data_IF_910108202821
#
_entry.id   IF_910108202821
#
_cell.length_a   1.000
_cell.length_b   1.000
_cell.length_c   1.000
_cell.angle_alpha   90.00
_cell.angle_beta   90.00
_cell.angle_gamma   90.00
#
_symmetry.space_group_name_H-M   'P 1'
#
loop_
_entity.id
_entity.type
_entity.pdbx_description
1 polymer ?
#
# COMPACT_ATOMS: atom_id res chain seq x y z
N UNK A 1 0.14 4.42 -29.76
CA UNK A 1 0.49 3.91 -28.66
C UNK A 1 2.15 4.22 -28.68
N UNK A 2 2.66 4.45 -26.95
CA UNK A 2 3.67 4.52 -26.27
C UNK A 2 4.46 3.11 -26.32
N UNK A 3 5.67 2.65 -26.68
CA UNK A 3 5.61 1.28 -26.65
C UNK A 3 5.79 0.85 -24.66
N UNK A 4 5.76 -0.43 -24.07
CA UNK A 4 5.35 -0.59 -22.40
C UNK A 4 6.50 -0.14 -22.50
N UNK A 5 7.40 0.67 -21.47
CA UNK A 5 9.04 0.47 -20.88
C UNK A 5 9.62 -0.63 -20.29
N UNK A 6 10.60 -0.83 -20.50
CA UNK A 6 11.55 -2.05 -20.54
C UNK A 6 11.21 -2.48 -18.72
N UNK A 7 11.36 -1.53 -18.01
CA UNK A 7 11.38 -2.05 -16.70
C UNK A 7 9.64 -2.04 -16.01
N UNK A 8 8.78 -1.65 -17.15
CA UNK A 8 7.35 -1.96 -16.64
C UNK A 8 7.18 -3.36 -16.97
N UNK A 9 7.43 -4.21 -17.81
CA UNK A 9 7.82 -5.05 -18.56
C UNK A 9 8.12 -6.23 -17.60
N UNK A 10 9.51 -5.67 -17.25
CA UNK A 10 10.23 -6.47 -15.93
C UNK A 10 9.42 -6.42 -14.48
N UNK A 11 8.70 -5.60 -14.01
CA UNK A 11 7.90 -5.50 -13.30
C UNK A 11 6.62 -6.93 -13.02
N UNK A 12 6.16 -6.53 -14.76
CA UNK A 12 5.04 -7.15 -14.45
C UNK A 12 5.40 -9.00 -14.80
N UNK A 13 6.47 -9.30 -15.64
CA UNK A 13 7.16 -10.58 -15.53
C UNK A 13 7.32 -10.68 -14.22
N UNK A 14 8.31 -10.36 -13.01
CA UNK A 14 8.58 -10.68 -12.16
C UNK A 14 7.51 -10.80 -11.16
N UNK A 15 6.69 -9.96 -11.31
CA UNK A 15 5.07 -10.14 -10.64
C UNK A 15 4.25 -11.48 -11.04
N UNK A 16 4.24 -11.86 -12.07
CA UNK A 16 3.70 -13.03 -12.41
C UNK A 16 4.29 -14.10 -11.76
N UNK A 17 5.99 -14.40 -11.90
CA UNK A 17 6.98 -15.32 -11.34
C UNK A 17 6.80 -15.33 -10.14
N UNK A 18 6.40 -14.20 -9.00
CA UNK A 18 6.64 -14.16 -8.17
C UNK A 18 5.22 -14.89 -7.72
N UNK A 19 4.13 -14.41 -7.99
CA UNK A 19 2.86 -15.05 -7.79
C UNK A 19 2.51 -16.20 -8.10
N UNK A 20 3.24 -17.35 -8.84
CA UNK A 20 3.66 -18.29 -9.45
C UNK A 20 4.06 -19.10 -8.71
N UNK A 21 5.20 -18.50 -8.44
CA UNK A 21 6.67 -19.28 -7.48
C UNK A 21 5.77 -19.36 -5.89
N UNK A 22 5.01 -18.02 -5.47
CA UNK A 22 4.43 -18.37 -4.13
C UNK A 22 3.40 -19.27 -4.04
N UNK A 23 2.60 -19.33 -5.07
CA UNK A 23 1.92 -20.45 -5.13
C UNK A 23 1.88 -22.05 -4.74
N UNK A 24 3.23 -22.15 -6.05
CA UNK A 24 3.71 -23.38 -6.24
C UNK A 24 4.68 -23.73 -4.77
N UNK A 25 5.00 -22.98 -4.16
CA UNK A 25 5.77 -23.30 -2.82
C UNK A 25 7.58 -23.09 -2.95
N UNK A 26 7.75 -22.62 -3.96
CA UNK A 26 9.00 -22.84 -4.64
C UNK A 26 9.78 -21.98 -3.72
N UNK A 27 10.23 -22.22 -2.97
CA UNK A 27 11.22 -20.94 -1.88
C UNK A 27 12.29 -20.17 -3.14
N UNK A 28 13.25 -20.93 -3.40
CA UNK A 28 14.49 -20.55 -4.06
C UNK A 28 13.50 -19.14 -5.33
N UNK A 29 12.63 -19.62 -6.28
CA UNK A 29 11.80 -18.71 -6.77
C UNK A 29 11.53 -17.24 -6.31
N UNK A 30 10.68 -17.54 -4.98
CA UNK A 30 10.33 -16.62 -4.02
C UNK A 30 11.35 -15.29 -4.00
N UNK A 31 12.57 -16.39 -3.22
CA UNK A 31 13.74 -15.48 -2.81
C UNK A 31 14.44 -14.70 -4.04
N UNK A 32 14.49 -15.34 -5.22
CA UNK A 32 14.99 -14.37 -6.77
C UNK A 32 14.00 -13.09 -6.59
N UNK A 33 12.47 -13.33 -7.24
CA UNK A 33 11.59 -12.65 -7.91
C UNK A 33 11.06 -11.80 -6.85
N UNK A 34 10.60 -11.99 -5.56
CA UNK A 34 10.20 -10.95 -4.73
C UNK A 34 10.94 -9.62 -4.54
N UNK A 35 12.43 -9.14 -4.28
CA UNK A 35 13.41 -8.43 -4.88
C UNK A 35 13.11 -7.23 -5.89
N UNK A 36 13.06 -8.47 -7.11
CA UNK A 36 12.88 -7.82 -8.19
C UNK A 36 11.59 -6.77 -8.98
N UNK A 37 10.34 -7.28 -8.06
CA UNK A 37 9.37 -6.86 -7.66
C UNK A 37 9.23 -4.83 -7.23
N UNK A 38 9.37 -4.91 -6.62
CA UNK A 38 9.90 -3.86 -6.27
C UNK A 38 10.93 -2.57 -6.58
N UNK A 39 12.04 -3.75 -7.38
CA UNK A 39 13.49 -2.67 -7.37
C UNK A 39 12.56 -2.08 -8.88
N UNK A 40 12.32 -2.94 -9.49
CA UNK A 40 11.45 -3.00 -10.96
C UNK A 40 10.87 -1.73 -11.31
N UNK A 41 9.65 -1.62 -10.19
CA UNK A 41 8.86 -0.82 -10.31
C UNK A 41 9.34 0.89 -9.97
N UNK A 42 10.60 0.57 -8.97
CA UNK A 42 11.27 1.68 -9.05
C UNK A 42 11.90 2.06 -9.60
N UNK A 43 12.63 1.55 -10.47
CA UNK A 43 12.93 1.90 -11.74
C UNK A 43 12.40 2.72 -12.69
N UNK A 44 11.15 1.74 -13.15
CA UNK A 44 9.73 2.41 -14.02
C UNK A 44 9.53 3.70 -13.76
N UNK A 45 9.93 4.36 -11.75
CA UNK A 45 9.46 5.43 -11.31
C UNK A 45 10.51 6.31 -11.92
N UNK A 46 12.14 5.76 -11.84
CA UNK A 46 13.22 6.68 -12.34
C UNK A 46 12.90 7.14 -13.86
N UNK A 47 12.70 6.23 -14.50
CA UNK A 47 12.53 6.11 -16.48
C UNK A 47 11.66 7.33 -16.55
N UNK A 48 10.91 7.05 -15.84
CA UNK A 48 9.45 7.69 -16.69
C UNK A 48 9.46 9.48 -15.87
N UNK A 49 10.24 9.74 -14.92
CA UNK A 49 10.01 11.19 -14.14
C UNK A 49 11.13 11.57 -14.74
N UNK A 50 11.86 11.38 -15.48
CA UNK A 50 12.96 11.87 -16.72
C UNK A 50 13.77 13.12 -15.61
N UNK A 51 14.18 12.31 -15.23
CA UNK A 51 15.27 12.92 -14.21
C UNK A 51 14.45 13.74 -13.17
N UNK A 52 13.50 14.17 -13.33
CA UNK A 52 12.83 15.10 -11.44
C UNK A 52 12.29 14.00 -11.23
N UNK A 53 13.44 13.47 -9.97
CA UNK A 53 12.52 12.12 -8.78
C UNK A 53 12.34 13.44 -8.08
N UNK A 54 11.05 12.92 -6.90
CA UNK A 54 10.62 13.80 -5.62
C UNK A 54 11.17 12.63 -5.30
N UNK A 55 12.01 13.50 -3.97
CA UNK A 55 12.61 12.05 -3.39
C UNK A 55 11.85 11.38 -2.07
N UNK A 56 10.99 12.16 -2.01
CA UNK A 56 9.85 11.85 -0.82
C UNK A 56 9.10 10.43 -0.78
N UNK A 57 8.69 10.52 -2.41
CA UNK A 57 8.22 9.15 -3.21
C UNK A 57 8.99 8.21 -3.32
N UNK A 58 10.57 8.80 -3.98
CA UNK A 58 11.56 7.57 -3.91
C UNK A 58 12.07 6.94 -2.56
N UNK A 59 11.50 7.47 -1.46
CA UNK A 59 12.09 6.95 -0.19
C UNK A 59 10.91 6.29 0.28
N UNK A 60 9.68 6.93 -0.06
CA UNK A 60 8.41 5.97 0.30
C UNK A 60 8.44 4.41 -0.41
N UNK A 61 9.06 4.69 -1.54
CA UNK A 61 9.23 3.36 -2.34
C UNK A 61 10.46 2.52 -1.52
N UNK A 62 11.35 3.01 -0.89
CA UNK A 62 12.60 2.78 -0.64
C UNK A 62 12.38 2.03 0.43
N UNK A 63 11.26 2.85 1.35
CA UNK A 63 11.14 1.84 3.09
C UNK A 63 10.17 0.60 2.63
N UNK A 64 9.03 0.57 1.67
CA UNK A 64 8.34 -0.74 1.20
C UNK A 64 9.28 -1.70 0.21
N UNK A 65 10.15 -1.50 -0.33
CA UNK A 65 11.62 -1.98 -0.72
C UNK A 65 11.94 -3.07 0.34
N UNK A 66 12.50 -2.36 1.27
CA UNK A 66 13.52 -2.71 2.57
C UNK A 66 12.37 -3.52 3.51
N UNK A 67 11.05 -3.39 3.13
CA UNK A 67 10.17 -3.75 4.03
C UNK A 67 9.46 -5.40 3.84
N UNK A 68 9.73 -4.95 2.02
CA UNK A 68 9.30 -6.42 1.34
C UNK A 68 10.32 -7.70 1.49
N UNK A 69 12.04 -7.07 1.40
CA UNK A 69 12.95 -7.84 1.46
C UNK A 69 13.43 -8.74 2.88
N UNK A 70 12.65 -7.25 4.29
CA UNK A 70 12.76 -8.65 5.66
C UNK A 70 11.72 -9.37 5.83
N UNK A 71 10.51 -8.92 4.81
CA UNK A 71 9.64 -10.44 4.75
C UNK A 71 9.88 -11.46 4.14
N UNK A 72 11.32 -11.69 3.64
CA UNK A 72 11.14 -12.68 3.11
C UNK A 72 12.44 -13.86 4.74
N UNK A 73 12.55 -13.25 5.88
CA UNK A 73 13.02 -14.08 7.19
C UNK A 73 12.12 -14.44 7.78
N UNK A 74 10.70 -14.27 7.96
CA UNK A 74 9.48 -15.10 8.32
C UNK A 74 9.70 -15.31 9.94
N UNK A 75 10.58 -14.18 10.32
CA UNK A 75 10.51 -14.02 12.06
C UNK A 75 9.67 -12.79 12.84
N UNK A 76 9.52 -13.16 14.09
CA UNK A 76 8.93 -12.13 14.45
C UNK A 76 9.15 -10.98 15.17
N UNK A 77 10.73 -10.96 15.16
CA UNK A 77 11.88 -9.73 15.70
C UNK A 77 11.70 -9.29 14.53
N UNK A 78 11.74 -9.99 13.35
CA UNK A 78 11.51 -9.12 12.05
C UNK A 78 10.21 -8.30 11.91
N UNK A 79 8.89 -9.36 12.00
CA UNK A 79 7.81 -8.31 11.73
C UNK A 79 7.73 -7.27 12.39
N UNK A 80 8.53 -6.72 13.52
CA UNK A 80 8.92 -5.58 14.46
C UNK A 80 9.11 -4.22 13.10
N UNK A 81 10.41 -4.58 12.48
CA UNK A 81 11.08 -3.88 11.29
C UNK A 81 9.69 -3.82 10.40
N UNK A 82 9.20 -4.70 9.85
CA UNK A 82 8.62 -4.31 8.91
C UNK A 82 7.66 -3.49 9.40
N UNK A 83 6.87 -3.55 10.15
CA UNK A 83 5.36 -2.62 10.55
C UNK A 83 5.92 -1.25 10.75
N UNK A 84 7.34 -1.22 11.45
CA UNK A 84 7.66 0.34 11.34
C UNK A 84 8.08 0.46 10.35
N UNK A 85 8.54 0.00 9.26
CA UNK A 85 9.05 0.52 7.90
C UNK A 85 7.52 1.00 6.75
N UNK A 86 7.13 0.10 7.58
CA UNK A 86 5.05 0.31 6.42
C UNK A 86 4.70 1.72 6.99
N UNK A 87 4.87 1.96 8.33
CA UNK A 87 4.03 2.69 9.33
C UNK A 87 4.82 4.12 8.67
N UNK A 88 6.03 4.07 8.17
CA UNK A 88 7.13 5.12 7.74
C UNK A 88 6.56 5.50 6.84
N UNK A 89 6.55 4.84 5.90
CA UNK A 89 6.22 4.68 4.40
C UNK A 89 4.83 5.03 4.33
N UNK A 90 3.76 4.72 5.33
CA UNK A 90 2.32 5.52 4.80
C UNK A 90 2.07 6.75 5.83
N UNK A 91 2.61 6.72 6.73
CA UNK A 91 2.68 8.42 7.28
C UNK A 91 3.34 9.64 6.85
N UNK A 92 4.29 9.34 5.49
CA UNK A 92 4.59 10.05 4.42
C UNK A 92 3.48 10.04 3.56
N UNK A 93 3.09 9.14 3.15
CA UNK A 93 1.62 9.21 2.21
C UNK A 93 0.50 9.97 2.95
N UNK A 94 0.16 9.92 4.44
CA UNK A 94 -0.35 10.73 4.96
C UNK A 94 -0.20 12.00 5.25
N UNK A 95 1.22 12.24 5.47
CA UNK A 95 1.19 13.79 5.68
C UNK A 95 1.12 14.53 4.42
N UNK A 96 1.25 13.73 3.50
CA UNK A 96 1.02 14.26 1.87
C UNK A 96 -0.56 14.51 1.51
N UNK A 97 -1.70 13.49 2.36
CA UNK A 97 -3.02 13.63 1.94
C UNK A 97 -3.24 15.23 3.21
N UNK A 98 -3.21 14.91 4.06
CA UNK A 98 -3.40 16.14 4.98
C UNK A 98 -3.05 17.79 4.58
N UNK A 99 -1.81 17.50 4.62
CA UNK A 99 -1.52 18.65 3.55
C UNK A 99 -2.02 18.80 2.19
N UNK A 100 -2.76 18.16 1.52
CA UNK A 100 -3.55 18.35 0.01
C UNK A 100 -4.71 18.74 0.73
N UNK A 101 -5.47 18.45 1.86
CA UNK A 101 -6.79 18.61 2.75
C UNK A 101 -6.78 20.19 2.89
N UNK A 102 -5.39 20.46 4.05
CA UNK A 102 -5.05 21.95 4.29
C UNK A 102 -5.48 22.97 3.51
N UNK A 103 -5.01 22.59 2.07
CA UNK A 103 -4.76 23.42 0.88
C UNK A 103 -6.10 23.55 -0.03
N UNK A 104 -7.69 22.75 0.43
CA UNK A 104 -8.78 23.04 0.00
C UNK A 104 -9.94 23.93 1.08
N UNK A 105 -10.03 24.94 0.43
CA UNK A 105 -10.79 25.75 1.69
C UNK A 105 -12.01 24.68 1.81
N UNK A 106 -12.38 24.23 3.30
CA UNK A 106 -13.15 23.09 3.78
C UNK A 106 -14.58 23.76 2.62
N UNK A 107 -14.97 22.98 2.04
CA UNK A 107 -16.49 23.01 1.38
C UNK A 107 -16.81 21.82 2.03
N UNK A 108 -18.50 22.47 3.19
CA UNK A 108 -19.33 21.62 4.04
C UNK A 108 -19.27 19.88 2.93
N UNK A 109 -18.98 19.05 3.32
CA UNK A 109 -18.94 18.12 2.36
C UNK A 109 -20.75 17.81 2.83
N UNK A 110 -20.82 17.01 1.24
CA UNK A 110 -22.30 17.04 0.86
C UNK A 110 -23.10 15.88 2.12
N UNK A 111 -23.92 16.13 2.34
CA UNK A 111 -24.76 14.59 3.53
C UNK A 111 -24.66 13.40 3.33
N UNK A 112 -24.55 12.93 1.83
CA UNK A 112 -24.37 11.65 1.51
C UNK A 112 -23.05 11.43 1.24
N UNK A 113 -21.99 12.48 1.04
CA UNK A 113 -20.56 12.24 1.28
C UNK A 113 -20.49 12.03 2.64
N UNK A 114 -20.79 12.78 3.46
CA UNK A 114 -20.60 12.49 5.29
C UNK A 114 -20.85 10.77 5.79
N UNK A 115 -22.17 10.82 5.24
CA UNK A 115 -23.02 9.60 5.18
C UNK A 115 -21.78 8.46 4.98
N UNK A 116 -21.33 8.42 3.41
CA UNK A 116 -20.08 7.47 3.36
C UNK A 116 -19.02 7.20 3.93
N UNK A 117 -18.69 8.53 4.82
CA UNK A 117 -17.29 8.70 5.45
C UNK A 117 -17.39 8.04 6.93
N UNK A 118 -18.87 8.44 7.48
CA UNK A 118 -19.10 7.62 8.40
C UNK A 118 -19.15 5.97 8.54
N UNK A 119 -19.99 5.50 7.36
CA UNK A 119 -20.19 4.10 7.52
C UNK A 119 -18.44 3.35 6.84
N UNK A 120 -17.99 4.36 6.36
CA UNK A 120 -16.12 3.61 6.18
C UNK A 120 -15.52 3.32 7.38
N UNK A 121 -15.99 5.04 7.88
CA UNK A 121 -14.96 4.97 9.52
C UNK A 121 -15.71 3.69 10.24
N UNK A 122 -17.00 3.47 10.48
CA UNK A 122 -17.36 2.37 11.19
C UNK A 122 -17.57 0.87 10.88
N UNK A 123 -17.20 0.55 9.56
CA UNK A 123 -16.76 -0.61 8.90
C UNK A 123 -15.57 -0.67 9.33
N UNK A 124 -14.16 -0.04 9.15
CA UNK A 124 -12.77 -0.29 9.46
C UNK A 124 -12.97 -0.60 11.10
N UNK A 125 -13.71 0.53 11.75
CA UNK A 125 -13.42 0.33 13.41
C UNK A 125 -13.90 -1.35 13.86
N UNK A 126 -14.92 -1.31 13.44
CA UNK A 126 -15.66 -2.71 13.08
C UNK A 126 -14.32 -4.07 12.89
N UNK A 127 -13.97 -4.14 11.33
CA UNK A 127 -12.99 -4.79 11.15
C UNK A 127 -12.04 -4.66 11.80
N UNK A 128 -10.86 -3.48 12.39
CA UNK A 128 -9.97 -4.15 13.55
C UNK A 128 -10.38 -4.54 14.42
N UNK A 129 -11.56 -3.88 14.55
CA UNK A 129 -11.76 -4.88 15.92
C UNK A 129 -11.75 -6.38 16.07
N UNK A 130 -12.61 -6.99 14.85
CA UNK A 130 -12.92 -8.50 14.97
C UNK A 130 -11.22 -8.61 14.74
N UNK A 131 -10.19 -8.34 14.15
CA UNK A 131 -8.99 -8.92 13.26
C UNK A 131 -8.13 -8.48 14.88
N UNK A 132 -8.28 -7.48 15.72
CA UNK A 132 -7.79 -7.65 17.02
C UNK A 132 -8.07 -8.54 17.74
N UNK A 133 -9.45 -8.57 17.94
CA UNK A 133 -9.79 -9.76 18.97
C UNK A 133 -10.06 -10.95 18.30
N UNK A 134 -10.04 -11.56 17.26
CA UNK A 134 -9.90 -12.74 16.80
C UNK A 134 -8.66 -13.19 16.81
N UNK A 135 -7.77 -12.60 16.18
CA UNK A 135 -6.31 -12.87 15.45
C UNK A 135 -5.24 -12.43 16.56
N UNK A 136 -5.51 -11.47 17.17
CA UNK A 136 -4.34 -11.62 18.36
C UNK A 136 -4.91 -11.23 19.79
N UNK A 137 -4.16 -12.29 20.33
CA UNK A 137 -4.52 -12.12 22.03
C UNK A 137 -3.93 -10.82 22.61
N UNK A 138 -3.98 -9.79 23.38
CA UNK A 138 -3.73 -9.20 24.03
C UNK A 138 -2.03 -9.24 24.51
N UNK A 139 -1.82 -11.01 25.03
CA UNK A 139 -0.45 -10.91 25.70
C UNK A 139 0.44 -10.99 24.08
N UNK A 140 0.46 -11.05 23.60
CA UNK A 140 1.34 -11.23 21.94
C UNK A 140 2.46 -9.57 22.25
N UNK A 141 3.22 -10.24 22.21
CA UNK A 141 4.27 -8.92 21.78
C UNK A 141 4.16 -7.88 21.22
N UNK A 142 3.55 -7.79 19.94
CA UNK A 142 3.60 -6.80 19.17
C UNK A 142 2.16 -6.53 18.92
N UNK A 143 0.62 -6.76 19.83
CA UNK A 143 0.00 -6.41 19.48
C UNK A 143 -0.10 -4.55 19.40
N UNK A 144 0.26 -4.16 20.52
CA UNK A 144 -0.05 -2.76 20.22
C UNK A 144 0.92 -2.11 19.24
N UNK A 145 1.83 -2.15 18.42
CA UNK A 145 2.47 -1.90 17.16
C UNK A 145 1.49 -2.42 16.23
N UNK A 146 0.80 -3.76 16.04
CA UNK A 146 -0.56 -3.81 15.06
C UNK A 146 -1.58 -2.85 15.24
N UNK A 147 -1.96 -2.29 16.73
CA UNK A 147 -3.22 -1.15 16.69
C UNK A 147 -2.32 0.14 15.95
N UNK A 148 -1.52 0.44 16.22
CA UNK A 148 -1.12 1.31 15.48
C UNK A 148 -0.79 1.40 14.26
N UNK A 149 -0.30 0.55 13.52
CA UNK A 149 -0.13 -0.13 12.16
C UNK A 149 -1.73 0.14 11.57
N UNK A 150 -2.18 -0.60 11.89
CA UNK A 150 -3.52 -0.81 11.56
C UNK A 150 -4.53 0.94 11.51
N UNK A 151 -4.06 1.55 12.46
CA UNK A 151 -4.54 2.66 12.72
C UNK A 151 -4.32 3.67 12.03
N UNK A 152 -3.13 3.40 11.28
CA UNK A 152 -2.64 4.83 10.39
C UNK A 152 -2.91 4.10 8.91
N UNK A 153 -2.89 3.02 8.59
CA UNK A 153 -3.92 2.42 7.04
C UNK A 153 -5.01 2.81 6.98
N UNK A 154 -6.05 2.79 7.91
CA UNK A 154 -6.97 2.98 8.20
C UNK A 154 -7.29 4.15 7.81
N UNK A 155 -6.31 5.07 8.50
CA UNK A 155 -6.85 6.88 8.23
C UNK A 155 -6.04 6.83 6.68
N UNK A 156 -5.35 6.20 6.32
CA UNK A 156 -4.65 6.68 5.03
C UNK A 156 -6.00 6.44 4.12
N UNK A 157 -6.93 5.28 4.25
CA UNK A 157 -7.95 5.24 3.52
C UNK A 157 -8.90 6.35 3.17
N UNK A 158 -9.55 6.60 4.63
CA UNK A 158 -10.43 7.59 5.42
C UNK A 158 -10.11 8.93 4.49
N UNK A 159 -8.54 9.26 5.08
CA UNK A 159 -8.49 10.42 4.28
C UNK A 159 -8.42 10.71 3.07
N UNK A 160 -8.12 9.66 2.27
CA UNK A 160 -7.67 9.38 0.55
C UNK A 160 -9.23 9.38 0.05
N UNK A 161 -10.41 8.74 0.73
CA UNK A 161 -11.38 8.77 0.08
C UNK A 161 -11.95 10.64 0.05
N UNK A 162 -11.92 10.83 1.69
CA UNK A 162 -12.40 12.46 1.60
C UNK A 162 -11.53 13.06 0.38
N UNK A 163 -10.12 13.25 0.32
CA UNK A 163 -10.07 13.68 -0.44
C UNK A 163 -10.14 13.69 -1.85
N UNK A 164 -10.32 12.41 -1.88
CA UNK A 164 -11.30 12.15 -3.45
C UNK A 164 -12.33 12.93 -3.75
N UNK A 165 -13.11 12.69 -3.09
CA UNK A 165 -14.54 13.16 -3.06
C UNK A 165 -14.40 14.40 -3.05
N UNK A 166 -13.35 15.42 -2.62
CA UNK A 166 -13.14 17.08 -2.82
C UNK A 166 -12.94 17.43 -3.89
N UNK A 167 -11.89 16.56 -4.46
CA UNK A 167 -10.85 16.83 -5.09
C UNK A 167 -11.36 16.52 -7.26
N UNK A 168 -11.59 15.05 -6.96
CA UNK A 168 -12.04 13.94 -8.58
C UNK A 168 -11.03 14.08 -9.14
N UNK A 169 -9.66 14.09 -9.12
CA UNK A 169 -8.29 13.86 -9.88
C UNK A 169 -8.03 12.78 -9.89
N UNK A 170 -7.66 12.67 -11.18
CA UNK A 170 -6.80 11.18 -11.81
C UNK A 170 -5.39 10.76 -10.75
N UNK A 171 -5.09 11.86 -10.02
CA UNK A 171 -4.19 11.24 -9.02
C UNK A 171 -4.89 10.93 -7.42
N UNK A 172 -5.73 11.63 -7.58
CA UNK A 172 -6.42 11.09 -5.98
C UNK A 172 -7.40 9.50 -6.09
N UNK A 173 -7.42 9.13 -7.38
CA UNK A 173 -7.93 7.89 -7.75
C UNK A 173 -7.39 7.18 -7.57
N UNK A 174 -5.75 7.18 -7.94
CA UNK A 174 -5.06 6.61 -7.69
C UNK A 174 -4.39 5.95 -6.94
N UNK A 175 -4.22 6.87 -5.78
CA UNK A 175 -3.99 7.36 -4.16
C UNK A 175 -4.95 6.45 -3.62
N UNK A 176 -6.40 6.80 -3.66
CA UNK A 176 -7.25 5.68 -2.74
C UNK A 176 -7.03 4.39 -3.68
N UNK A 177 -7.11 4.42 -4.91
CA UNK A 177 -6.82 2.61 -4.95
C UNK A 177 -5.68 2.23 -4.48
N UNK A 178 -4.57 2.51 -4.37
CA UNK A 178 -3.49 2.28 -3.73
C UNK A 178 -3.47 2.05 -2.16
N UNK A 179 -4.38 2.63 -1.50
CA UNK A 179 -4.51 2.97 -0.19
C UNK A 179 -5.42 1.96 0.00
N UNK A 180 -6.25 1.16 -0.92
CA UNK A 180 -7.50 0.19 -0.33
C UNK A 180 -6.82 -1.43 -1.17
N UNK A 181 -5.53 -0.92 -1.91
CA UNK A 181 -5.04 -2.80 -1.89
C UNK A 181 -4.12 -2.89 -1.30
N UNK A 182 -3.79 -1.76 -0.75
CA UNK A 182 -2.44 -2.52 0.54
C UNK A 182 -3.70 -2.56 2.04
N UNK A 183 -4.57 -1.82 1.83
CA UNK A 183 -5.61 -2.58 3.14
C UNK A 183 -5.71 -3.71 2.63
N UNK A 184 -6.45 -4.22 1.54
CA UNK A 184 -6.70 -5.58 1.76
C UNK A 184 -5.82 -6.74 1.53
N UNK A 185 -4.68 -6.35 1.03
CA UNK A 185 -3.12 -7.01 1.20
C UNK A 185 -2.95 -7.40 2.53
N UNK A 186 -3.30 -6.41 3.11
CA UNK A 186 -2.67 -6.53 4.72
C UNK A 186 -3.64 -7.28 5.52
N UNK A 187 -4.92 -6.83 5.03
CA UNK A 187 -5.91 -7.88 5.50
C UNK A 187 -6.15 -9.38 5.32
N UNK A 188 -5.86 -9.28 4.19
CA UNK A 188 -6.19 -11.20 3.71
C UNK A 188 -4.54 -11.52 3.90
N UNK A 189 -3.78 -11.35 3.92
CA UNK A 189 -2.39 -11.61 4.88
C UNK A 189 -2.31 -11.92 6.14
N UNK A 190 -3.16 -11.10 7.33
CA UNK A 190 -3.72 -11.46 8.49
C UNK A 190 -3.89 -12.79 8.57
N UNK A 191 -5.82 -12.36 7.49
CA UNK A 191 -6.20 -14.04 8.07
C UNK A 191 -5.62 -14.96 7.31
N UNK A 192 -4.90 -15.20 6.35
CA UNK A 192 -3.96 -15.78 5.96
C UNK A 192 -3.18 -16.83 6.96
N UNK A 193 -2.28 -16.09 7.47
CA UNK A 193 -1.06 -16.17 8.58
C UNK A 193 -1.44 -16.65 9.38
N UNK A 194 -2.59 -16.23 10.44
CA UNK A 194 -3.31 -15.98 11.65
C UNK A 194 -4.13 -17.21 12.27
N UNK A 195 -5.03 -17.27 11.03
CA UNK A 195 -6.89 -17.59 11.42
C UNK A 195 -7.10 -18.47 10.37
N UNK A 196 -6.76 -18.33 9.35
CA UNK A 196 -7.16 -19.47 8.18
C UNK A 196 -6.58 -19.65 7.14
N UNK A 197 -5.15 -20.69 6.51
CA UNK A 197 -4.70 -21.35 5.45
C UNK A 197 -5.37 -21.42 4.86
N UNK A 198 -6.02 -20.46 3.90
CA UNK A 198 -6.95 -20.91 2.81
C UNK A 198 -5.84 -20.46 1.58
N UNK A 199 -5.10 -20.82 0.28
CA UNK A 199 -5.08 -20.80 -0.61
C UNK A 199 -5.11 -19.17 -1.17
N UNK A 200 -6.40 -19.25 -1.44
CA UNK A 200 -6.86 -17.88 -1.68
C UNK A 200 -6.89 -16.76 -1.28
N UNK A 201 -6.68 -16.87 -0.09
CA UNK A 201 -5.75 -15.15 1.03
C UNK A 201 -4.59 -15.15 0.61
N UNK A 202 -3.69 -15.83 0.40
CA UNK A 202 -2.58 -15.78 0.03
C UNK A 202 -2.57 -14.97 -1.12
N UNK A 203 -3.35 -15.46 -2.61
CA UNK A 203 -3.83 -15.24 -3.94
C UNK A 203 -3.61 -14.02 -3.99
N UNK A 204 -5.05 -13.49 -2.88
CA UNK A 204 -5.34 -12.19 -2.81
C UNK A 204 -4.24 -10.86 -2.31
N UNK A 205 -3.74 -11.37 -1.45
CA UNK A 205 -2.44 -10.53 -0.74
C UNK A 205 -1.87 -10.42 -1.53
N UNK A 206 -1.00 -11.29 -2.59
CA UNK A 206 0.12 -11.14 -3.48
C UNK A 206 -0.38 -10.51 -4.54
N UNK A 207 -1.63 -10.42 -5.12
CA UNK A 207 -1.99 -9.52 -6.28
C UNK A 207 -2.37 -8.06 -5.55
N UNK A 208 -2.96 -8.32 -4.49
CA UNK A 208 -3.19 -7.00 -4.24
C UNK A 208 -2.37 -5.66 -3.78
N UNK A 209 -0.82 -6.39 -3.54
CA UNK A 209 0.35 -6.22 -3.38
C UNK A 209 1.04 -5.57 -4.35
N UNK A 210 0.95 -6.62 -5.30
CA UNK A 210 1.27 -6.43 -6.80
C UNK A 210 0.70 -4.80 -7.42
N UNK A 211 -0.22 -5.29 -7.75
CA UNK A 211 -1.22 -3.87 -7.79
C UNK A 211 -0.83 -2.60 -7.34
N UNK A 212 -1.04 -2.69 -6.11
CA UNK A 212 -0.76 -1.23 -5.39
C UNK A 212 0.38 -0.74 -5.45
N UNK A 213 1.46 -1.18 -5.53
CA UNK A 213 3.02 -1.27 -5.72
C UNK A 213 2.78 -0.24 -7.10
N UNK A 214 1.99 -0.53 -8.80
CA UNK A 214 1.53 0.26 -10.02
C UNK A 214 0.58 1.22 -9.44
N UNK A 215 -0.31 1.30 -8.86
CA UNK A 215 -1.13 2.50 -8.14
C UNK A 215 -0.15 3.60 -7.61
N UNK A 216 0.81 3.32 -7.21
CA UNK A 216 1.33 3.89 -6.19
C UNK A 216 2.27 4.60 -6.71
N UNK A 217 3.28 4.26 -8.09
CA UNK A 217 4.13 4.49 -8.68
C UNK A 217 3.50 6.00 -10.12
N UNK A 218 1.98 5.10 -10.04
CA UNK A 218 1.33 6.12 -11.48
C UNK A 218 1.03 7.22 -10.68
N UNK A 219 0.28 7.16 -9.27
CA UNK A 219 -0.01 8.39 -8.52
C UNK A 219 1.62 9.42 -8.41
N UNK A 220 2.24 8.73 -8.25
CA UNK A 220 3.82 9.83 -8.01
C UNK A 220 3.96 10.56 -9.30
N UNK A 221 4.09 9.67 -10.24
CA UNK A 221 4.19 10.33 -11.55
C UNK A 221 3.42 11.05 -12.17
N UNK A 222 1.82 10.96 -11.89
CA UNK A 222 0.96 12.03 -12.23
C UNK A 222 0.69 13.56 -11.56
N UNK A 223 1.08 13.24 -10.18
CA UNK A 223 1.41 14.10 -9.32
C UNK A 223 2.65 15.11 -9.72
N UNK A 224 4.01 14.32 -10.20
CA UNK A 224 4.53 15.24 -10.49
C UNK A 224 4.75 16.02 -11.78
N UNK A 225 3.83 15.60 -12.68
CA UNK A 225 3.26 15.79 -14.05
C UNK A 225 2.70 17.39 -13.75
N UNK A 226 1.84 17.60 -12.55
CA UNK A 226 0.95 18.38 -11.86
C UNK A 226 1.63 19.83 -12.18
N UNK A 227 2.87 19.45 -11.15
CA UNK A 227 3.86 20.63 -10.60
C UNK A 227 4.40 21.14 -11.19
N UNK A 228 4.98 20.48 -12.47
CA UNK A 228 5.97 20.80 -13.47
C UNK A 228 4.88 21.84 -14.11
N UNK A 229 4.13 22.05 -14.76
CA UNK A 229 2.86 22.99 -15.30
C UNK A 229 2.34 23.87 -14.32
N UNK A 230 2.73 24.44 -13.39
CA UNK A 230 2.34 25.30 -12.36
C UNK A 230 3.66 25.93 -12.17
#
# INVERSE_FOLDING_TARGET
MKPISPALGLYIIAGIVFFVSSIAGNEYLIFISKPIVPTSIMFYYWQESNGRVNWWYFLVLMLFFFSGILNLFEDNQVLFYILILNCFGYGILLSHIIKSLFEIKIRFLDRINLAYVFLMVLFLSCLMYVLLFLVFDSSYELYVHMIVYGFILSSLVVLNSILYNLKHTKADVLLMLTSFCYLMADLFYVVYYYYFDFILFRCLTLIANIVAYYFLVRFFLTTNKIKTHQ
#
